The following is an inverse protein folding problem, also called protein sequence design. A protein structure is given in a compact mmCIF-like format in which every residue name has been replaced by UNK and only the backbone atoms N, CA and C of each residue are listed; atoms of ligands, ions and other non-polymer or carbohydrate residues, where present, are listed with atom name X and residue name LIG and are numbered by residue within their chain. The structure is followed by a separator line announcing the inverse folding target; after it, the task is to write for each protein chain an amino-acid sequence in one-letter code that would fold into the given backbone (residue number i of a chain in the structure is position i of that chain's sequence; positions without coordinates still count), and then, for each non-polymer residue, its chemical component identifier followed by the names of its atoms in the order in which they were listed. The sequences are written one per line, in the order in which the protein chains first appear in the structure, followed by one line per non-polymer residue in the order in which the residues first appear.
data_IF_726166997958
#
_entry.id   IF_726166997958
#
_cell.length_a   1.000
_cell.length_b   1.000
_cell.length_c   1.000
_cell.angle_alpha   90.00
_cell.angle_beta   90.00
_cell.angle_gamma   90.00
#
_symmetry.space_group_name_H-M   'P 1'
#
loop_
_entity.id
_entity.type
_entity.pdbx_description
1 polymer ?
#
# COMPACT_ATOMS: atom_id res chain seq x y z
N UNK A 1 -12.62 10.36 55.67
CA UNK A 1 -13.61 9.62 54.86
C UNK A 1 -13.71 11.06 53.71
N UNK A 2 -13.79 12.04 54.18
CA UNK A 2 -14.28 12.94 53.25
C UNK A 2 -13.19 13.13 52.06
N UNK A 3 -12.14 13.77 52.68
CA UNK A 3 -11.14 13.58 51.56
C UNK A 3 -11.34 12.63 50.54
N UNK A 4 -10.81 11.23 50.65
CA UNK A 4 -11.05 10.22 49.92
C UNK A 4 -12.53 10.22 49.04
N UNK A 5 -13.34 10.66 49.44
CA UNK A 5 -14.46 10.97 48.65
C UNK A 5 -14.57 11.49 47.71
N UNK A 6 -13.60 13.23 48.05
CA UNK A 6 -13.54 14.17 46.92
C UNK A 6 -12.45 13.93 45.79
N UNK A 7 -11.49 13.13 46.52
CA UNK A 7 -10.55 12.89 45.47
C UNK A 7 -10.99 11.75 44.23
N UNK A 8 -11.77 10.42 44.77
CA UNK A 8 -12.33 9.60 44.07
C UNK A 8 -13.41 10.57 42.71
N UNK A 9 -14.01 11.56 43.50
CA UNK A 9 -15.20 12.50 42.20
C UNK A 9 -14.45 13.35 41.49
N UNK A 10 -13.25 13.73 41.90
CA UNK A 10 -12.35 14.69 40.92
C UNK A 10 -11.50 13.71 39.95
N UNK A 11 -11.06 12.38 40.20
CA UNK A 11 -10.91 11.54 39.22
C UNK A 11 -12.03 10.87 38.15
N UNK A 12 -12.70 10.76 39.19
CA UNK A 12 -14.32 10.09 37.71
C UNK A 12 -14.71 11.73 36.73
N UNK A 13 -14.41 12.80 37.75
CA UNK A 13 -14.70 13.81 36.35
C UNK A 13 -14.03 14.05 35.33
N UNK A 14 -12.38 13.78 35.71
CA UNK A 14 -11.41 13.99 34.78
C UNK A 14 -11.52 13.22 33.63
N UNK A 15 -11.79 11.68 34.41
CA UNK A 15 -11.82 10.54 32.81
C UNK A 15 -13.01 10.88 32.77
N UNK A 16 -14.35 11.15 33.01
CA UNK A 16 -14.91 11.61 31.90
C UNK A 16 -15.48 12.95 31.16
N UNK A 17 -14.29 13.76 31.60
CA UNK A 17 -14.09 14.83 30.71
C UNK A 17 -13.06 14.42 29.86
N UNK A 18 -11.68 13.73 29.75
CA UNK A 18 -10.97 12.74 28.60
C UNK A 18 -11.77 11.98 27.71
N UNK A 19 -12.66 10.92 28.15
CA UNK A 19 -13.63 10.57 27.25
C UNK A 19 -14.18 11.58 26.54
N UNK A 20 -15.21 12.32 27.27
CA UNK A 20 -15.99 13.37 26.24
C UNK A 20 -15.00 14.33 25.47
N UNK A 21 -13.84 14.03 25.00
CA UNK A 21 -12.81 15.17 24.84
C UNK A 21 -12.63 14.06 23.25
N UNK A 22 -13.01 12.99 22.91
CA UNK A 22 -12.30 12.18 22.14
C UNK A 22 -13.39 11.26 21.24
N UNK A 23 -14.18 12.10 21.43
CA UNK A 23 -15.71 12.22 20.03
C UNK A 23 -15.64 13.86 19.43
N UNK A 24 -14.83 13.33 18.57
CA UNK A 24 -14.82 14.37 17.44
C UNK A 24 -14.67 13.63 16.50
N UNK A 25 -16.36 12.89 15.94
CA UNK A 25 -16.75 12.22 14.92
C UNK A 25 -15.99 13.18 13.83
N UNK A 26 -15.27 12.56 13.14
CA UNK A 26 -14.60 12.82 11.82
C UNK A 26 -15.65 13.19 10.77
N UNK A 27 -15.56 14.41 10.59
CA UNK A 27 -16.61 15.41 9.82
C UNK A 27 -16.50 14.39 8.55
N UNK A 28 -17.42 14.12 7.97
CA UNK A 28 -17.63 13.42 6.74
C UNK A 28 -17.57 14.56 5.74
N UNK A 29 -16.09 14.88 4.90
CA UNK A 29 -16.00 15.89 4.48
C UNK A 29 -15.56 15.45 3.00
N UNK A 30 -15.57 16.65 2.02
CA UNK A 30 -14.05 16.66 0.72
C UNK A 30 -13.94 17.72 0.67
N UNK A 31 -12.82 17.97 0.03
CA UNK A 31 -12.19 18.90 -0.03
C UNK A 31 -12.31 19.48 -1.70
N UNK A 32 -12.75 20.47 -1.95
CA UNK A 32 -12.69 21.06 -3.02
C UNK A 32 -12.00 21.83 -3.52
N UNK A 33 -11.82 22.47 -4.44
CA UNK A 33 -11.01 23.89 -5.44
C UNK A 33 -11.57 24.13 -6.42
N UNK A 34 -11.72 25.37 -6.86
CA UNK A 34 -12.24 26.36 -7.45
C UNK A 34 -11.81 27.25 -8.60
N UNK A 35 -11.88 27.13 -9.87
CA UNK A 35 -10.98 27.46 -10.86
C UNK A 35 -12.14 28.34 -11.70
N UNK A 36 -10.81 29.13 -12.77
CA UNK A 36 -11.82 30.10 -13.72
C UNK A 36 -11.82 29.31 -15.16
N UNK A 37 -13.15 28.30 -15.14
CA UNK A 37 -13.08 27.65 -16.97
C UNK A 37 -12.60 29.40 -17.90
N UNK A 38 -12.57 28.58 -18.77
CA UNK A 38 -12.45 29.15 -20.39
C UNK A 38 -12.54 28.61 -21.36
N UNK A 39 -13.51 29.24 -21.75
CA UNK A 39 -14.78 28.77 -23.49
C UNK A 39 -15.68 28.02 -22.79
N UNK A 40 -16.54 27.71 -23.75
CA UNK A 40 -17.98 26.64 -23.42
C UNK A 40 -17.56 25.09 -22.81
N UNK A 41 -16.49 24.70 -23.70
CA UNK A 41 -16.25 23.36 -23.24
C UNK A 41 -14.70 23.31 -22.61
N UNK A 42 -14.16 23.67 -21.09
CA UNK A 42 -13.26 23.63 -21.26
C UNK A 42 -12.29 22.64 -21.18
N UNK A 43 -11.10 22.55 -21.64
CA UNK A 43 -10.40 21.09 -21.83
C UNK A 43 -10.13 20.19 -20.63
N UNK A 44 -10.38 19.24 -21.13
CA UNK A 44 -10.40 18.41 -19.66
C UNK A 44 -9.16 17.62 -19.24
N UNK A 45 -8.83 17.73 -17.74
CA UNK A 45 -7.46 16.98 -16.68
C UNK A 45 -7.53 15.66 -16.90
N UNK A 46 -7.97 14.97 -17.78
CA UNK A 46 -8.01 13.47 -17.85
C UNK A 46 -7.02 13.19 -19.58
N UNK A 47 -7.20 13.79 -20.19
CA UNK A 47 -7.14 13.62 -21.72
C UNK A 47 -5.66 13.52 -22.13
N UNK A 48 -4.67 13.34 -21.15
CA UNK A 48 -3.32 13.68 -21.61
C UNK A 48 -2.60 15.17 -21.63
N UNK A 49 -3.91 15.98 -21.37
CA UNK A 49 -3.09 17.55 -21.32
C UNK A 49 -3.07 17.71 -19.90
N UNK A 50 -1.83 18.06 -19.46
CA UNK A 50 -1.74 19.04 -18.15
C UNK A 50 -1.95 20.20 -18.04
N UNK A 51 -3.50 20.07 -17.41
CA UNK A 51 -3.79 21.52 -17.00
C UNK A 51 -3.14 22.13 -15.66
N UNK A 52 -2.08 22.70 -15.78
CA UNK A 52 -1.27 23.46 -14.76
C UNK A 52 -2.70 24.54 -14.47
N UNK A 53 -3.71 24.27 -13.97
CA UNK A 53 -4.68 25.17 -13.23
C UNK A 53 -4.27 26.22 -12.25
N UNK A 54 -3.77 27.84 -12.60
CA UNK A 54 -3.41 28.45 -12.09
C UNK A 54 -4.18 28.28 -10.71
N UNK A 55 -3.68 29.18 -9.66
CA UNK A 55 -4.29 28.98 -8.26
C UNK A 55 -5.75 28.99 -7.93
N UNK A 56 -5.94 28.00 -7.69
CA UNK A 56 -7.75 28.44 -7.12
C UNK A 56 -8.06 29.62 -6.76
N UNK A 57 -9.72 30.07 -7.31
CA UNK A 57 -10.42 31.05 -6.80
C UNK A 57 -10.82 30.41 -5.31
N UNK A 58 -11.00 29.54 -4.86
CA UNK A 58 -11.43 28.88 -3.47
C UNK A 58 -11.00 27.72 -3.00
N UNK A 59 -11.01 27.64 -1.95
CA UNK A 59 -10.73 26.12 -2.00
C UNK A 59 -10.88 25.96 -0.32
N UNK A 60 -11.45 24.55 0.04
CA UNK A 60 -12.64 24.40 1.38
C UNK A 60 -13.33 22.87 1.34
N UNK A 61 -13.86 22.70 2.32
CA UNK A 61 -14.53 21.23 2.24
C UNK A 61 -16.01 21.36 2.31
N UNK A 62 -16.65 20.61 1.95
CA UNK A 62 -18.38 19.78 1.73
C UNK A 62 -18.37 18.91 1.99
N UNK A 63 -19.45 18.43 2.81
CA UNK A 63 -20.24 17.40 3.03
C UNK A 63 -20.41 16.14 2.65
N UNK A 64 -20.60 16.85 0.83
CA UNK A 64 -21.36 15.70 -0.11
C UNK A 64 -21.09 16.23 -1.50
N UNK A 65 -21.94 15.58 -2.08
CA UNK A 65 -22.12 16.05 -3.83
C UNK A 65 -23.41 16.16 -3.89
N UNK A 66 -24.17 17.31 -3.67
CA UNK A 66 -25.88 17.14 -4.10
C UNK A 66 -26.00 18.93 -3.86
N UNK A 67 -25.37 19.47 -5.05
CA UNK A 67 -26.03 20.55 -5.25
C UNK A 67 -26.66 21.05 -6.41
N UNK A 68 -27.54 22.52 -6.07
CA UNK A 68 -28.06 23.16 -6.73
C UNK A 68 -28.06 24.58 -6.92
N UNK A 69 -27.06 25.19 -7.43
CA UNK A 69 -26.90 26.66 -7.48
C UNK A 69 -27.95 27.31 -8.31
N UNK A 70 -28.68 26.78 -9.05
CA UNK A 70 -29.01 27.08 -10.23
C UNK A 70 -28.56 28.66 -11.13
N UNK A 71 -28.81 29.59 -11.09
CA UNK A 71 -28.33 30.88 -11.23
C UNK A 71 -27.06 31.66 -10.09
N UNK A 72 -27.03 30.93 -9.11
CA UNK A 72 -26.40 31.78 -8.03
C UNK A 72 -24.87 31.28 -8.40
N UNK A 73 -24.00 31.46 -7.49
CA UNK A 73 -22.57 31.59 -7.24
C UNK A 73 -22.53 30.11 -7.18
N UNK A 74 -21.14 29.33 -7.66
CA UNK A 74 -21.13 28.06 -7.93
C UNK A 74 -19.42 27.60 -6.55
N UNK A 75 -20.30 27.24 -5.51
CA UNK A 75 -19.22 27.48 -4.03
C UNK A 75 -18.94 28.70 -4.12
N UNK A 76 -17.71 28.65 -3.29
CA UNK A 76 -16.99 30.02 -3.34
C UNK A 76 -16.35 31.11 -4.21
N UNK A 77 -16.61 30.24 -5.40
CA UNK A 77 -15.60 30.83 -6.18
C UNK A 77 -15.80 32.30 -6.86
N UNK A 78 -17.28 32.97 -6.34
CA UNK A 78 -17.63 33.91 -6.54
C UNK A 78 -18.48 34.48 -7.96
N UNK A 79 -17.99 32.81 -8.80
CA UNK A 79 -19.10 33.40 -10.22
C UNK A 79 -20.37 32.49 -10.16
N UNK A 80 -20.95 32.83 -11.14
CA UNK A 80 -22.25 32.09 -11.73
C UNK A 80 -21.84 31.21 -13.15
N UNK A 81 -20.65 31.55 -14.21
CA UNK A 81 -20.77 30.93 -14.73
C UNK A 81 -18.91 30.71 -14.82
N UNK A 82 -18.83 29.60 -16.32
CA UNK A 82 -17.44 29.45 -16.32
C UNK A 82 -16.54 29.08 -15.33
N UNK A 83 -17.06 28.13 -14.32
CA UNK A 83 -16.33 27.55 -13.18
C UNK A 83 -16.35 26.65 -13.40
N UNK A 84 -14.64 25.83 -12.94
CA UNK A 84 -14.37 24.69 -12.92
C UNK A 84 -14.11 24.39 -11.48
N UNK A 85 -14.69 22.88 -10.78
CA UNK A 85 -14.94 22.80 -10.02
C UNK A 85 -14.13 21.24 -9.72
N UNK A 86 -12.89 20.98 -8.87
CA UNK A 86 -12.67 19.66 -8.25
C UNK A 86 -12.84 19.02 -6.96
N UNK A 87 -13.84 18.41 -7.06
CA UNK A 87 -13.92 17.66 -5.51
C UNK A 87 -13.04 16.87 -5.21
N UNK A 88 -12.33 16.07 -4.26
CA UNK A 88 -11.34 15.34 -3.90
C UNK A 88 -11.13 14.57 -2.68
N UNK A 89 -10.63 13.20 -2.30
CA UNK A 89 -10.77 13.07 -1.03
C UNK A 89 -11.41 11.26 -0.95
N UNK A 90 -11.71 10.92 -0.34
CA UNK A 90 -12.38 9.42 -0.08
C UNK A 90 -13.68 9.03 0.14
N UNK A 91 -13.94 7.56 -0.48
CA UNK A 91 -15.78 7.41 0.02
C UNK A 91 -15.09 6.19 0.65
N UNK A 92 -16.00 5.44 1.17
CA UNK A 92 -16.16 4.46 2.09
C UNK A 92 -17.21 3.54 1.71
N UNK A 93 -17.36 2.40 0.83
CA UNK A 93 -18.26 1.69 0.55
C UNK A 93 -18.93 1.34 1.77
N UNK A 94 -20.61 1.45 2.38
CA UNK A 94 -20.61 0.76 3.51
C UNK A 94 -21.18 -0.40 3.41
N UNK A 95 -20.86 -1.20 4.67
CA UNK A 95 -21.35 -3.22 4.34
C UNK A 95 -19.90 -3.80 4.49
N UNK A 96 -19.93 -4.94 4.19
CA UNK A 96 -18.60 -6.15 3.97
C UNK A 96 -18.56 -7.05 2.70
N UNK A 97 -17.61 -7.51 2.12
CA UNK A 97 -17.69 -8.27 1.47
C UNK A 97 -17.80 -7.28 -0.54
N UNK A 98 -18.05 -8.24 -1.49
CA UNK A 98 -17.47 -7.96 -2.50
C UNK A 98 -18.79 -7.49 -2.70
N UNK A 99 -19.18 -6.34 -3.74
CA UNK A 99 -20.54 -5.69 -3.91
C UNK A 99 -20.46 -5.32 -4.97
N UNK A 100 -21.85 -4.83 -5.92
CA UNK A 100 -21.95 -4.29 -7.48
C UNK A 100 -22.66 -2.36 -7.14
N UNK A 101 -22.02 -2.04 -7.27
CA UNK A 101 -21.99 -0.26 -7.24
C UNK A 101 -22.51 0.53 -8.48
N UNK A 102 -23.43 0.83 -8.68
CA UNK A 102 -23.15 1.18 -9.81
C UNK A 102 -23.88 3.07 -9.73
N UNK A 103 -22.77 3.87 -10.20
CA UNK A 103 -23.11 5.43 -9.92
C UNK A 103 -23.65 6.04 -10.45
N UNK A 104 -25.04 6.63 -9.84
CA UNK A 104 -25.74 8.17 -11.39
C UNK A 104 -25.27 9.27 -10.83
N UNK A 105 -25.45 10.10 -12.09
CA UNK A 105 -25.21 11.66 -12.17
C UNK A 105 -26.30 12.02 -12.58
N UNK A 106 -26.67 13.44 -11.93
CA UNK A 106 -27.10 14.73 -12.15
C UNK A 106 -26.24 15.60 -12.48
N UNK A 107 -25.88 16.16 -13.65
CA UNK A 107 -25.22 17.83 -13.81
C UNK A 107 -25.48 18.65 -14.62
N UNK A 108 -25.04 19.66 -14.73
CA UNK A 108 -25.09 21.19 -15.49
C UNK A 108 -24.00 21.68 -14.90
N UNK A 109 -22.83 21.78 -15.88
CA UNK A 109 -23.42 21.05 -16.97
C UNK A 109 -21.92 19.58 -17.16
N UNK A 110 -20.67 19.68 -17.52
CA UNK A 110 -20.11 18.21 -17.68
C UNK A 110 -19.18 18.04 -16.31
N UNK A 111 -19.26 16.33 -15.88
CA UNK A 111 -18.67 15.95 -15.41
C UNK A 111 -17.70 14.52 -15.53
N UNK A 112 -16.94 14.40 -15.00
CA UNK A 112 -16.12 13.33 -15.00
C UNK A 112 -15.36 13.26 -13.72
N UNK A 113 -15.44 11.36 -13.21
CA UNK A 113 -14.81 11.36 -11.89
C UNK A 113 -13.69 9.90 -11.95
N UNK A 114 -13.36 9.56 -11.32
CA UNK A 114 -12.53 8.56 -11.17
C UNK A 114 -12.88 7.63 -9.07
N UNK A 115 -12.36 6.53 -9.48
CA UNK A 115 -12.30 5.93 -8.21
C UNK A 115 -10.86 5.24 -8.11
N UNK A 116 -10.17 6.08 -7.36
CA UNK A 116 -8.08 5.40 -7.52
C UNK A 116 -8.21 5.41 -8.95
N UNK A 117 -7.83 4.65 -9.93
CA UNK A 117 -7.55 4.90 -10.81
C UNK A 117 -8.46 5.06 -12.15
N UNK A 118 -9.78 4.36 -11.85
CA UNK A 118 -10.76 4.02 -12.62
C UNK A 118 -11.78 4.92 -12.89
N UNK A 119 -11.47 5.14 -14.53
CA UNK A 119 -12.92 6.29 -14.65
C UNK A 119 -14.52 5.46 -14.39
N UNK A 120 -14.88 6.12 -13.60
CA UNK A 120 -16.33 5.75 -13.52
C UNK A 120 -17.37 6.49 -13.98
N UNK A 121 -17.22 8.02 -14.42
CA UNK A 121 -17.95 8.83 -15.18
C UNK A 121 -17.38 9.89 -15.93
N UNK A 122 -17.48 9.69 -17.41
CA UNK A 122 -16.76 10.39 -18.23
C UNK A 122 -17.82 10.44 -18.59
N UNK A 123 -18.90 12.41 -18.73
CA UNK A 123 -19.76 12.77 -19.22
C UNK A 123 -19.29 14.72 -19.16
N UNK A 124 -18.05 14.75 -20.18
CA UNK A 124 -17.75 16.14 -20.16
C UNK A 124 -18.11 16.55 -21.20
N UNK A 125 -19.07 17.28 -21.01
CA UNK A 125 -19.69 17.88 -22.61
C UNK A 125 -20.85 18.88 -21.92
N UNK A 126 -21.39 20.27 -22.46
CA UNK A 126 -22.04 21.22 -22.15
C UNK A 126 -23.59 20.14 -22.10
N UNK A 127 -24.44 20.78 -21.36
CA UNK A 127 -26.00 19.84 -20.48
C UNK A 127 -26.55 20.21 -19.35
N UNK A 128 -28.02 20.62 -19.91
CA UNK A 128 -28.74 20.63 -18.57
C UNK A 128 -29.26 19.49 -17.61
N UNK A 129 -29.46 19.91 -16.52
CA UNK A 129 -29.89 18.43 -15.50
C UNK A 129 -31.20 17.84 -16.12
N UNK A 130 -30.53 16.44 -16.22
CA UNK A 130 -31.86 15.38 -16.32
C UNK A 130 -31.88 14.44 -15.36
N UNK A 131 -32.83 13.71 -15.97
CA UNK A 131 -33.32 12.79 -14.13
C UNK A 131 -32.20 11.81 -14.27
N UNK A 132 -31.15 11.39 -15.05
CA UNK A 132 -29.67 10.83 -14.85
C UNK A 132 -28.95 11.19 -16.34
N UNK A 133 -27.94 12.21 -16.19
CA UNK A 133 -27.07 12.46 -17.15
C UNK A 133 -26.38 11.83 -17.73
N UNK A 134 -25.87 10.90 -16.51
CA UNK A 134 -25.09 9.85 -16.74
C UNK A 134 -25.71 8.41 -15.83
N UNK A 135 -25.15 7.43 -16.68
CA UNK A 135 -25.45 5.82 -15.22
C UNK A 135 -23.79 5.29 -15.74
N UNK A 136 -23.28 4.82 -14.99
CA UNK A 136 -21.71 4.18 -15.25
C UNK A 136 -22.12 2.90 -15.27
N UNK A 137 -21.12 1.73 -15.98
CA UNK A 137 -21.24 0.75 -15.25
C UNK A 137 -21.20 -0.07 -14.33
N UNK A 138 -21.55 -0.94 -14.07
CA UNK A 138 -21.28 -1.93 -12.36
C UNK A 138 -19.68 -1.42 -12.08
N UNK A 139 -19.77 -1.23 -11.20
CA UNK A 139 -17.92 -1.80 -10.76
C UNK A 139 -18.22 -2.05 -9.11
N UNK A 140 -17.64 -3.19 -8.88
CA UNK A 140 -17.48 -3.99 -8.04
C UNK A 140 -16.05 -3.58 -6.87
N UNK A 141 -16.69 -3.23 -6.20
CA UNK A 141 -16.34 -2.62 -4.74
C UNK A 141 -16.87 -3.45 -3.79
N UNK A 142 -15.49 -3.84 -2.77
CA UNK A 142 -15.39 -4.33 -1.47
C UNK A 142 -15.97 -3.25 -0.50
N UNK A 143 -16.90 -3.70 0.42
CA UNK A 143 -17.94 -3.07 1.97
C UNK A 143 -16.69 -3.22 2.30
N UNK A 144 -17.03 -1.85 2.99
CA UNK A 144 -16.05 -1.72 4.20
C UNK A 144 -14.38 -1.01 3.89
N UNK A 145 -14.29 -0.84 2.21
CA UNK A 145 -12.97 -0.23 1.87
C UNK A 145 -13.12 0.80 1.18
N UNK A 146 -12.40 1.64 1.46
CA UNK A 146 -12.28 3.32 1.56
C UNK A 146 -11.43 3.44 -0.19
N UNK A 147 -12.11 4.03 -0.99
CA UNK A 147 -11.45 4.43 -2.20
C UNK A 147 -10.71 5.86 -2.60
N UNK A 148 -10.31 6.27 -3.30
CA UNK A 148 -9.99 8.04 -3.60
C UNK A 148 -11.13 8.23 -4.41
N UNK A 149 -11.77 9.59 -4.31
CA UNK A 149 -12.56 9.91 -5.33
C UNK A 149 -11.80 11.35 -5.62
N UNK A 150 -11.98 11.49 -7.14
CA UNK A 150 -11.42 12.27 -8.00
C UNK A 150 -12.70 12.82 -8.78
N UNK A 151 -13.05 13.72 -8.84
CA UNK A 151 -14.03 14.17 -9.64
C UNK A 151 -14.66 15.66 -9.87
N UNK A 152 -14.12 15.81 -10.81
CA UNK A 152 -14.46 17.37 -11.61
C UNK A 152 -15.46 17.60 -12.33
N UNK A 153 -15.81 18.81 -12.00
CA UNK A 153 -17.48 19.18 -12.77
C UNK A 153 -16.87 20.87 -13.44
N UNK A 154 -17.71 20.68 -14.80
CA UNK A 154 -17.68 22.31 -14.98
C UNK A 154 -19.05 22.98 -15.18
N UNK A 155 -19.09 24.32 -15.18
CA UNK A 155 -20.32 25.17 -15.34
C UNK A 155 -19.77 26.58 -16.70
N UNK A 156 -20.55 26.15 -17.38
CA UNK A 156 -20.34 27.33 -19.10
C UNK A 156 -21.10 28.36 -18.77
N UNK A 157 -22.37 28.74 -18.18
CA UNK A 157 -23.21 29.46 -17.90
C UNK A 157 -24.99 28.62 -17.95
N UNK A 158 -25.49 29.60 -17.58
CA UNK A 158 -26.85 29.38 -17.46
C UNK A 158 -27.20 28.88 -16.03
N UNK A 159 -28.10 27.74 -15.57
CA UNK A 159 -27.78 26.83 -14.28
C UNK A 159 -26.84 26.14 -13.84
N UNK A 160 -26.11 26.08 -12.70
CA UNK A 160 -25.53 24.88 -12.22
C UNK A 160 -26.17 24.07 -10.80
N UNK A 161 -25.34 22.89 -11.60
CA UNK A 161 -25.99 21.90 -10.59
C UNK A 161 -24.82 20.55 -10.81
N UNK A 162 -24.78 19.90 -9.59
CA UNK A 162 -24.19 18.67 -9.59
C UNK A 162 -24.70 17.65 -8.08
N UNK A 163 -25.23 16.45 -9.13
CA UNK A 163 -25.62 15.37 -8.01
C UNK A 163 -25.01 13.99 -8.20
N UNK A 164 -24.35 13.33 -7.09
CA UNK A 164 -23.65 11.73 -6.99
C UNK A 164 -24.66 10.91 -6.68
N UNK A 165 -24.97 9.92 -6.94
CA UNK A 165 -26.19 8.90 -6.70
C UNK A 165 -24.87 7.37 -7.07
N UNK A 166 -25.67 6.64 -5.86
CA UNK A 166 -25.39 5.08 -6.05
C UNK A 166 -26.69 4.16 -5.81
N UNK A 167 -26.33 2.96 -6.11
CA UNK A 167 -27.56 2.13 -5.87
C UNK A 167 -26.66 1.22 -4.59
N UNK A 168 -25.72 1.21 -3.95
CA UNK A 168 -25.09 0.25 -3.04
C UNK A 168 -26.06 -0.50 -1.96
N UNK A 169 -27.18 -0.04 -1.42
CA UNK A 169 -27.84 -0.78 -0.51
C UNK A 169 -29.01 -1.16 -1.84
N UNK A 170 -29.24 -1.25 -3.18
CA UNK A 170 -30.15 -1.65 -4.02
C UNK A 170 -31.01 -0.64 -4.55
N UNK A 171 -31.16 0.54 -3.90
CA UNK A 171 -31.44 1.39 -4.44
C UNK A 171 -31.10 3.00 -4.45
N UNK A 172 -31.93 3.40 -5.57
CA UNK A 172 -31.17 4.63 -5.81
C UNK A 172 -31.10 5.46 -5.09
N UNK A 173 -29.64 6.09 -4.52
CA UNK A 173 -30.01 7.29 -3.39
C UNK A 173 -28.95 8.05 -3.86
N UNK A 174 -28.94 9.19 -3.01
CA UNK A 174 -28.10 10.11 -2.80
C UNK A 174 -26.72 9.40 -1.86
N UNK A 175 -25.22 9.36 -2.51
CA UNK A 175 -24.25 8.71 -1.43
C UNK A 175 -24.18 9.75 -0.20
N UNK A 176 -24.13 9.04 0.75
CA UNK A 176 -24.67 9.37 2.30
C UNK A 176 -23.35 10.47 2.25
N UNK A 177 -23.37 11.26 2.91
CA UNK A 177 -22.66 12.64 3.30
C UNK A 177 -21.60 11.76 4.64
N UNK A 178 -22.26 10.78 5.48
CA UNK A 178 -21.17 9.69 6.53
C UNK A 178 -20.21 8.78 5.22
N UNK A 179 -20.21 8.62 4.18
CA UNK A 179 -19.55 8.21 3.56
C UNK A 179 -18.08 8.48 2.93
N UNK A 180 -18.10 10.02 3.16
CA UNK A 180 -16.96 10.94 2.60
C UNK A 180 -15.97 10.99 3.98
N UNK A 181 -14.88 11.47 3.49
CA UNK A 181 -13.53 11.78 4.23
C UNK A 181 -12.65 12.15 3.47
N UNK A 182 -12.18 13.73 4.30
CA UNK A 182 -10.82 14.28 3.50
C UNK A 182 -9.38 13.48 4.09
N UNK A 183 -9.50 12.76 5.23
CA UNK A 183 -8.74 12.01 5.85
C UNK A 183 -8.31 10.82 5.12
N UNK A 184 -7.16 10.26 4.41
CA UNK A 184 -6.71 9.02 3.77
C UNK A 184 -7.52 8.00 5.04
N UNK A 185 -8.07 6.54 4.66
CA UNK A 185 -8.12 5.84 4.83
C UNK A 185 -6.58 5.74 6.30
N UNK A 186 -6.96 5.93 7.47
CA UNK A 186 -5.77 5.47 8.40
C UNK A 186 -5.42 3.80 7.90
N UNK A 187 -4.59 3.26 7.30
CA UNK A 187 -4.13 2.35 6.63
C UNK A 187 -4.49 1.58 8.15
N UNK A 188 -5.53 0.68 7.71
CA UNK A 188 -5.63 -0.58 8.47
C UNK A 188 -5.04 -1.41 8.62
N UNK A 189 -3.74 -0.96 9.35
CA UNK A 189 -2.51 -2.05 8.94
C UNK A 189 -2.90 -3.03 9.72
N UNK A 190 -3.67 -3.68 9.24
CA UNK A 190 -4.36 -5.42 9.03
C UNK A 190 -3.66 -5.78 8.12
N UNK A 191 -1.96 -6.03 8.68
CA UNK A 191 -1.53 -7.25 7.46
C UNK A 191 -2.91 -8.00 7.66
N UNK A 192 -3.46 -8.28 6.02
CA UNK A 192 -4.36 -9.36 5.91
C UNK A 192 -4.71 -10.37 7.05
N UNK A 193 -5.51 -10.88 7.52
CA UNK A 193 -5.94 -11.70 7.98
C UNK A 193 -5.06 -13.08 7.46
N UNK A 194 -5.03 -13.38 5.97
CA UNK A 194 -4.74 -14.01 5.37
C UNK A 194 -2.84 -13.85 5.39
N UNK A 195 -2.35 -12.82 5.45
CA UNK A 195 -0.89 -12.24 5.41
C UNK A 195 -0.62 -12.89 6.69
N UNK A 196 -1.09 -12.47 7.39
CA UNK A 196 -0.66 -12.66 9.58
C UNK A 196 -0.66 -14.32 9.50
N UNK A 197 -1.59 -15.01 8.84
CA UNK A 197 -1.57 -16.33 8.80
C UNK A 197 -0.80 -16.68 8.21
N UNK A 198 -0.22 -16.64 6.80
CA UNK A 198 0.97 -16.95 6.39
C UNK A 198 2.58 -16.94 7.13
N UNK A 199 2.45 -15.39 7.90
CA UNK A 199 3.44 -15.24 8.77
C UNK A 199 3.75 -16.20 10.05
N UNK A 200 2.38 -16.61 10.21
CA UNK A 200 1.96 -17.22 11.18
C UNK A 200 2.50 -18.74 11.30
N UNK A 201 2.35 -19.14 9.97
CA UNK A 201 2.65 -20.86 8.97
C UNK A 201 3.75 -20.89 8.93
N UNK A 202 4.57 -20.00 8.18
CA UNK A 202 5.95 -19.56 8.12
C UNK A 202 6.87 -19.91 9.16
N UNK A 203 6.41 -18.95 10.65
CA UNK A 203 6.61 -19.08 11.70
C UNK A 203 6.48 -20.45 12.71
N UNK A 204 5.82 -21.13 12.19
CA UNK A 204 5.76 -22.56 12.54
C UNK A 204 6.25 -23.70 11.71
N UNK A 205 7.22 -23.53 11.41
CA UNK A 205 7.90 -24.13 10.28
C UNK A 205 9.62 -24.18 10.40
N UNK A 206 9.90 -24.99 11.11
CA UNK A 206 11.25 -24.66 12.07
C UNK A 206 11.97 -26.32 11.71
N UNK A 207 13.54 -26.13 11.20
CA UNK A 207 14.25 -27.43 11.22
C UNK A 207 14.06 -28.29 12.72
N UNK A 208 15.21 -28.93 12.18
CA UNK A 208 15.54 -29.61 13.77
C UNK A 208 16.28 -29.64 14.54
N UNK A 209 16.00 -28.94 15.62
CA UNK A 209 16.41 -27.69 17.09
C UNK A 209 18.03 -28.46 16.83
N UNK A 210 18.62 -29.80 16.78
CA UNK A 210 20.26 -29.94 16.79
C UNK A 210 20.36 -30.18 15.92
N UNK A 211 20.47 -30.19 14.58
CA UNK A 211 20.83 -30.36 13.05
C UNK A 211 20.45 -28.60 11.93
N UNK A 212 21.07 -28.60 11.42
CA UNK A 212 20.92 -27.87 9.89
C UNK A 212 20.10 -28.92 8.90
N UNK A 213 19.26 -28.17 8.41
CA UNK A 213 18.88 -29.23 7.11
C UNK A 213 18.74 -28.65 5.83
N UNK A 214 18.96 -29.36 4.99
CA UNK A 214 18.87 -28.64 3.37
C UNK A 214 18.13 -29.82 2.45
N UNK A 215 17.05 -29.16 2.13
CA UNK A 215 16.18 -30.21 0.87
C UNK A 215 15.98 -29.11 -0.12
N UNK A 216 16.44 -29.41 -1.09
CA UNK A 216 16.83 -29.04 -2.40
C UNK A 216 16.83 -29.85 -3.66
N UNK A 217 16.03 -30.07 -4.71
CA UNK A 217 15.92 -30.33 -6.02
C UNK A 217 16.56 -29.43 -6.95
N UNK A 218 17.27 -30.27 -8.30
CA UNK A 218 17.82 -29.49 -9.20
C UNK A 218 17.62 -29.83 -10.39
N UNK A 219 17.19 -28.74 -11.34
CA UNK A 219 16.97 -29.27 -12.49
C UNK A 219 17.63 -28.17 -13.81
N UNK A 220 18.46 -28.58 -14.77
CA UNK A 220 18.94 -27.71 -15.63
C UNK A 220 20.39 -27.69 -15.45
N UNK A 221 21.42 -26.59 -16.63
CA UNK A 221 22.50 -26.96 -16.18
C UNK A 221 23.22 -25.73 -15.73
N UNK A 222 24.65 -25.82 -15.31
CA UNK A 222 25.42 -24.97 -14.84
C UNK A 222 24.69 -23.99 -14.03
N UNK A 223 24.40 -24.83 -12.40
CA UNK A 223 24.06 -24.02 -11.69
C UNK A 223 25.55 -23.56 -10.46
N UNK A 224 25.14 -22.71 -10.06
CA UNK A 224 26.34 -22.35 -8.94
C UNK A 224 25.33 -22.17 -7.77
N UNK A 225 25.58 -23.29 -7.15
CA UNK A 225 24.61 -23.26 -5.61
C UNK A 225 25.79 -23.40 -4.43
N UNK A 226 25.91 -22.29 -3.28
CA UNK A 226 26.61 -22.52 -2.10
C UNK A 226 25.80 -22.29 -1.10
N UNK A 227 25.65 -23.19 -0.51
CA UNK A 227 24.89 -23.12 1.45
C UNK A 227 25.66 -23.55 2.55
N UNK A 228 25.96 -22.49 2.95
CA UNK A 228 26.47 -22.36 4.35
C UNK A 228 25.61 -22.44 5.78
N UNK A 229 25.06 -23.25 6.41
CA UNK A 229 24.07 -23.12 7.36
C UNK A 229 25.81 -22.91 8.98
N UNK A 230 25.53 -21.78 9.61
CA UNK A 230 26.30 -21.90 11.04
C UNK A 230 25.24 -22.45 12.22
N UNK A 231 25.69 -22.85 13.61
CA UNK A 231 25.15 -23.40 14.34
C UNK A 231 24.22 -24.03 14.46
N UNK A 232 23.10 -24.02 14.94
CA UNK A 232 22.00 -25.42 14.41
C UNK A 232 20.51 -24.79 14.28
N UNK A 233 19.79 -25.34 13.82
CA UNK A 233 18.18 -25.71 13.79
C UNK A 233 18.08 -24.57 12.35
N UNK A 234 18.43 -23.87 11.14
CA UNK A 234 18.78 -23.48 10.52
C UNK A 234 18.19 -24.71 9.25
N UNK A 235 17.50 -24.18 8.51
CA UNK A 235 16.60 -24.88 7.90
C UNK A 235 16.79 -23.61 6.38
N UNK A 236 16.90 -24.80 5.05
CA UNK A 236 16.39 -24.24 3.56
C UNK A 236 15.51 -25.56 3.03
N UNK A 237 14.43 -25.43 2.92
CA UNK A 237 13.18 -26.26 1.98
C UNK A 237 12.47 -25.35 0.91
N UNK A 238 11.67 -25.87 0.56
CA UNK A 238 10.62 -25.45 -0.80
C UNK A 238 9.56 -24.63 -0.09
N UNK A 239 9.18 -23.56 -1.15
CA UNK A 239 8.19 -22.87 -0.47
C UNK A 239 6.77 -23.44 0.23
N UNK A 240 6.44 -24.65 -0.81
CA UNK A 240 4.91 -25.28 -0.56
C UNK A 240 5.19 -26.18 0.89
N UNK A 241 6.21 -25.79 1.63
CA UNK A 241 6.59 -26.56 3.21
C UNK A 241 5.72 -26.27 4.02
N UNK A 242 5.21 -27.02 5.18
CA UNK A 242 4.62 -26.43 5.88
C UNK A 242 4.81 -27.17 7.64
N UNK A 243 4.51 -27.06 8.66
CA UNK A 243 5.00 -27.29 9.71
C UNK A 243 5.16 -28.66 10.31
N UNK A 244 4.39 -29.42 9.52
CA UNK A 244 3.39 -31.27 9.37
C UNK A 244 4.89 -31.87 8.46
N UNK A 245 5.25 -31.40 7.11
CA UNK A 245 5.68 -31.61 6.03
C UNK A 245 6.74 -30.54 5.34
N UNK A 246 8.04 -30.99 5.31
CA UNK A 246 8.96 -30.04 4.44
C UNK A 246 8.94 -30.99 3.09
N UNK A 247 9.07 -30.01 2.44
CA UNK A 247 9.27 -30.72 0.89
C UNK A 247 10.54 -29.72 0.31
N UNK A 248 11.28 -30.15 -0.63
CA UNK A 248 12.52 -29.77 -1.55
C UNK A 248 12.42 -28.37 -1.71
N UNK A 249 12.88 -27.59 -1.99
CA UNK A 249 12.76 -26.41 -2.62
C UNK A 249 13.32 -26.77 -4.48
N UNK A 250 12.28 -26.55 -5.10
CA UNK A 250 13.08 -26.58 -6.19
C UNK A 250 14.01 -25.67 -7.10
N UNK A 251 14.83 -25.77 -7.58
CA UNK A 251 16.10 -24.90 -8.70
C UNK A 251 15.38 -25.58 -9.96
N UNK A 252 15.24 -24.59 -10.87
CA UNK A 252 15.21 -25.88 -12.26
C UNK A 252 15.46 -23.97 -13.36
N UNK A 253 16.32 -24.65 -14.82
CA UNK A 253 16.48 -23.51 -15.72
C UNK A 253 18.19 -23.67 -15.37
N UNK A 254 18.32 -23.16 -16.42
CA UNK A 254 20.40 -22.63 -16.64
C UNK A 254 21.05 -21.66 -15.97
N UNK A 255 22.16 -21.77 -15.73
CA UNK A 255 22.89 -21.03 -15.70
C UNK A 255 22.87 -19.65 -14.71
N UNK A 256 21.84 -20.69 -13.27
CA UNK A 256 22.02 -20.00 -11.72
C UNK A 256 22.53 -20.17 -11.09
N UNK A 257 23.20 -18.49 -10.45
CA UNK A 257 23.52 -18.26 -9.38
C UNK A 257 22.75 -18.44 -7.84
N UNK A 258 23.36 -19.21 -6.81
CA UNK A 258 22.91 -19.40 -5.57
C UNK A 258 23.41 -19.34 -4.69
N UNK A 259 23.83 -17.95 -3.79
CA UNK A 259 24.59 -18.31 -2.28
C UNK A 259 23.50 -18.06 -1.21
N UNK A 260 23.17 -18.89 -0.29
CA UNK A 260 22.60 -19.07 0.92
C UNK A 260 23.49 -19.14 2.36
N UNK A 261 23.68 -18.00 3.03
CA UNK A 261 24.30 -18.02 4.68
C UNK A 261 23.57 -18.18 5.59
N UNK A 262 23.35 -18.59 6.55
CA UNK A 262 22.47 -18.93 7.65
C UNK A 262 23.28 -18.99 8.94
N UNK A 263 23.14 -18.55 10.06
CA UNK A 263 24.29 -17.79 11.26
C UNK A 263 25.34 -17.34 10.89
N UNK A 264 26.22 -17.59 12.11
CA UNK A 264 28.07 -17.12 11.81
C UNK A 264 28.33 -17.66 12.31
N UNK A 265 30.09 -17.65 11.86
CA UNK A 265 30.99 -18.66 11.57
C UNK A 265 31.40 -18.33 13.32
N UNK A 266 31.32 -17.01 13.31
CA UNK A 266 32.31 -16.81 14.43
C UNK A 266 31.68 -17.18 16.39
N UNK A 267 30.62 -18.28 15.99
CA UNK A 267 30.14 -19.15 17.74
C UNK A 267 29.25 -18.13 17.93
N UNK A 268 28.15 -17.05 17.55
CA UNK A 268 27.51 -16.32 18.29
C UNK A 268 26.24 -17.29 18.11
N UNK A 269 25.08 -17.94 18.80
CA UNK A 269 24.14 -18.07 18.50
C UNK A 269 22.71 -17.91 17.36
N UNK A 270 23.32 -17.56 16.16
CA UNK A 270 22.12 -17.21 15.01
C UNK A 270 21.49 -18.78 14.87
N UNK A 271 20.56 -18.84 15.95
CA UNK A 271 19.66 -20.51 15.79
C UNK A 271 18.44 -20.06 14.60
N UNK A 272 18.06 -21.41 14.18
CA UNK A 272 17.00 -21.52 13.98
C UNK A 272 16.43 -20.80 12.21
N UNK A 273 17.30 -20.28 12.08
CA UNK A 273 16.88 -19.71 10.73
C UNK A 273 16.59 -20.34 9.52
N UNK A 274 15.05 -19.60 8.83
CA UNK A 274 14.61 -20.47 7.93
C UNK A 274 14.18 -20.06 6.46
N UNK A 275 14.46 -20.52 5.46
CA UNK A 275 14.40 -19.95 4.18
C UNK A 275 13.79 -21.26 3.45
N UNK A 276 12.60 -20.74 2.96
CA UNK A 276 11.78 -21.41 1.90
C UNK A 276 12.09 -20.91 0.05
N UNK A 277 12.49 -22.16 -0.42
CA UNK A 277 12.40 -21.42 -1.55
C UNK A 277 12.76 -21.99 -2.52
N UNK A 278 12.17 -21.14 -3.71
CA UNK A 278 11.52 -21.92 -4.92
C UNK A 278 12.16 -21.27 -6.16
N UNK A 279 13.54 -21.68 -7.23
CA UNK A 279 13.78 -20.93 -8.17
C UNK A 279 13.27 -21.46 -9.68
N UNK A 280 12.49 -20.93 -10.13
CA UNK A 280 12.30 -20.95 -11.49
C UNK A 280 12.73 -20.12 -12.93
N UNK A 281 13.36 -20.45 -13.89
CA UNK A 281 13.80 -19.79 -14.98
C UNK A 281 15.51 -19.78 -14.78
N UNK A 282 15.89 -18.99 -15.87
CA UNK A 282 17.46 -18.92 -16.22
C UNK A 282 18.43 -17.85 -15.99
N UNK A 283 19.58 -17.85 -15.51
CA UNK A 283 20.62 -16.82 -15.27
C UNK A 283 19.92 -16.22 -14.07
N UNK A 284 19.05 -16.17 -12.94
CA UNK A 284 19.00 -15.85 -11.71
C UNK A 284 20.09 -15.52 -10.85
N UNK A 285 20.79 -14.68 -10.42
CA UNK A 285 21.30 -14.47 -9.33
C UNK A 285 20.55 -14.26 -7.76
N UNK A 286 20.55 -15.22 -6.69
CA UNK A 286 20.25 -15.18 -5.92
C UNK A 286 21.36 -15.18 -4.47
N UNK A 287 21.15 -14.21 -3.75
CA UNK A 287 21.81 -14.11 -2.15
C UNK A 287 21.02 -13.75 -0.95
N UNK A 288 21.32 -15.05 -0.14
CA UNK A 288 20.49 -14.91 1.16
C UNK A 288 21.05 -14.86 1.96
N UNK A 289 21.04 -14.02 3.29
CA UNK A 289 22.20 -13.98 4.65
C UNK A 289 21.28 -13.67 5.45
N UNK A 290 21.04 -14.96 6.54
CA UNK A 290 20.17 -15.07 7.71
C UNK A 290 21.09 -15.13 9.00
N UNK A 291 21.12 -13.80 9.89
CA UNK A 291 22.02 -13.93 10.75
C UNK A 291 23.40 -14.25 10.68
N UNK A 292 23.69 -13.18 9.72
CA UNK A 292 25.25 -13.22 9.50
C UNK A 292 25.99 -12.09 10.47
N UNK A 293 25.71 -11.84 11.55
CA UNK A 293 25.98 -10.73 12.35
C UNK A 293 26.54 -11.26 13.69
N UNK A 294 27.74 -10.74 14.59
CA UNK A 294 28.34 -11.64 15.87
C UNK A 294 27.39 -11.57 16.91
N UNK A 295 26.58 -10.52 16.85
CA UNK A 295 25.31 -10.08 18.13
C UNK A 295 23.65 -10.83 17.35
N UNK A 296 23.41 -11.48 16.85
CA UNK A 296 22.31 -12.02 16.21
C UNK A 296 21.65 -13.11 16.88
N UNK A 297 20.46 -12.66 17.28
CA UNK A 297 19.79 -14.25 17.77
C UNK A 297 19.40 -15.30 16.98
N UNK A 298 19.15 -14.79 15.68
CA UNK A 298 18.41 -15.81 14.66
C UNK A 298 17.09 -15.58 14.36
N UNK A 299 16.45 -16.99 14.30
CA UNK A 299 14.78 -16.79 14.40
C UNK A 299 14.45 -16.27 12.86
N UNK A 300 15.36 -16.13 12.14
CA UNK A 300 14.89 -15.23 10.64
C UNK A 300 13.63 -16.34 9.66
N UNK A 301 13.01 -15.56 8.97
CA UNK A 301 11.98 -16.21 8.15
C UNK A 301 11.89 -15.19 6.57
N UNK A 302 12.34 -16.54 5.98
CA UNK A 302 12.35 -15.73 4.30
C UNK A 302 11.52 -17.08 3.47
N UNK A 303 10.26 -16.30 3.06
CA UNK A 303 9.73 -17.19 1.76
C UNK A 303 10.26 -16.47 0.75
N UNK A 304 10.97 -17.26 -0.31
CA UNK A 304 11.52 -16.74 -1.70
C UNK A 304 10.52 -17.32 -2.82
N UNK A 305 10.04 -17.14 -3.46
CA UNK A 305 9.69 -17.47 -4.80
C UNK A 305 9.81 -16.59 -6.39
N UNK A 306 11.18 -17.23 -7.46
CA UNK A 306 11.39 -16.68 -8.08
C UNK A 306 10.79 -16.97 -9.54
N UNK A 307 10.15 -16.51 -10.38
CA UNK A 307 9.78 -17.49 -11.58
C UNK A 307 10.48 -15.87 -13.27
N UNK A 308 10.96 -16.68 -14.14
CA UNK A 308 11.69 -15.50 -14.90
C UNK A 308 12.99 -15.85 -14.85
N UNK A 309 13.02 -14.68 -16.07
CA UNK A 309 15.02 -15.03 -15.93
C UNK A 309 15.60 -14.04 -15.80
N UNK A 310 17.07 -13.62 -15.45
CA UNK A 310 18.01 -12.65 -15.36
C UNK A 310 17.66 -11.95 -13.89
N UNK A 311 17.14 -12.21 -13.49
CA UNK A 311 16.56 -11.54 -11.48
C UNK A 311 18.01 -11.99 -10.72
N UNK A 312 17.72 -10.63 -10.01
CA UNK A 312 18.63 -10.19 -8.98
C UNK A 312 18.39 -10.48 -8.03
N UNK A 313 18.53 -11.09 -6.96
CA UNK A 313 18.02 -10.83 -5.85
C UNK A 313 18.66 -10.55 -4.47
N UNK A 314 19.03 -9.68 -3.80
CA UNK A 314 19.42 -10.41 -2.45
C UNK A 314 18.79 -9.96 -0.91
N UNK A 315 19.22 -10.62 -0.34
CA UNK A 315 18.30 -10.39 1.27
C UNK A 315 19.13 -10.71 2.29
N UNK A 316 19.71 -9.80 2.83
CA UNK A 316 19.69 -9.53 4.26
C UNK A 316 19.53 -9.81 5.74
N UNK A 317 19.32 -10.22 6.48
CA UNK A 317 18.32 -10.34 7.76
C UNK A 317 19.02 -10.19 8.87
N UNK A 318 19.53 -9.54 9.77
CA UNK A 318 20.57 -9.48 10.80
C UNK A 318 19.89 -8.75 12.07
N UNK A 319 19.96 -9.64 13.33
CA UNK A 319 19.83 -8.91 14.39
C UNK A 319 20.79 -8.67 15.45
N UNK A 320 20.69 -7.26 16.19
CA UNK A 320 21.90 -7.12 16.59
C UNK A 320 21.53 -7.08 18.22
N UNK A 321 21.35 -8.43 18.67
CA UNK A 321 21.06 -8.75 20.32
C UNK A 321 19.90 -8.29 20.86
N UNK A 322 18.87 -7.99 20.20
CA UNK A 322 17.54 -8.42 21.08
C UNK A 322 17.26 -10.06 22.03
N UNK A 323 17.75 -10.02 22.89
CA UNK A 323 17.18 -11.64 23.64
C UNK A 323 15.73 -11.63 23.64
N UNK A 324 15.29 -11.84 22.90
CA UNK A 324 13.53 -12.62 22.72
C UNK A 324 12.89 -12.19 21.27
N UNK A 325 14.00 -11.34 20.29
CA UNK A 325 12.79 -10.97 19.31
C UNK A 325 12.45 -12.19 18.39
N UNK A 326 11.72 -12.22 17.37
CA UNK A 326 11.00 -13.35 17.00
C UNK A 326 11.79 -13.78 15.02
N UNK A 327 12.71 -12.40 15.30
CA UNK A 327 13.80 -12.57 14.19
C UNK A 327 12.50 -11.84 12.98
N UNK A 328 13.18 -10.99 11.52
CA UNK A 328 12.74 -10.40 10.96
C UNK A 328 12.29 -11.72 9.47
N UNK A 329 10.65 -10.99 9.12
CA UNK A 329 9.93 -12.05 8.20
C UNK A 329 10.35 -11.20 6.37
N UNK A 330 10.29 -12.02 5.84
CA UNK A 330 9.55 -11.94 4.28
C UNK A 330 8.65 -12.92 3.84
N UNK A 331 8.02 -12.33 2.82
CA UNK A 331 7.52 -12.90 2.13
C UNK A 331 7.85 -12.66 0.35
N UNK A 332 8.40 -12.89 -0.59
CA UNK A 332 8.56 -12.05 -1.87
C UNK A 332 8.17 -12.64 -3.33
N UNK A 333 7.90 -13.33 -3.64
CA UNK A 333 7.70 -13.88 -5.02
C UNK A 333 7.75 -13.50 -5.88
N UNK A 334 8.25 -12.49 -6.82
CA UNK A 334 8.39 -12.02 -7.99
C UNK A 334 8.03 -12.02 -9.39
N UNK A 335 7.95 -13.17 -9.87
CA UNK A 335 7.48 -13.27 -11.31
C UNK A 335 7.65 -12.43 -12.27
N UNK A 336 8.64 -12.92 -13.48
CA UNK A 336 9.01 -11.39 -14.59
C UNK A 336 10.63 -11.75 -14.73
N UNK A 337 10.95 -10.87 -15.70
CA UNK A 337 12.32 -11.00 -16.08
C UNK A 337 13.32 -9.73 -15.49
N UNK A 338 14.42 -9.88 -15.58
CA UNK A 338 15.45 -8.44 -15.32
C UNK A 338 15.27 -7.79 -14.18
N UNK A 339 14.67 -8.29 -12.78
CA UNK A 339 14.17 -7.66 -11.75
C UNK A 339 15.47 -7.35 -11.55
N UNK A 340 15.72 -6.34 -10.04
CA UNK A 340 16.71 -6.57 -9.39
C UNK A 340 16.22 -5.70 -7.75
N UNK A 341 16.00 -6.47 -7.01
CA UNK A 341 15.84 -6.55 -5.84
C UNK A 341 16.61 -6.35 -4.56
N UNK A 342 17.38 -5.60 -3.71
CA UNK A 342 17.50 -5.99 -2.25
C UNK A 342 16.71 -5.29 -1.27
N UNK A 343 16.60 -6.39 0.11
CA UNK A 343 16.18 -5.87 0.83
C UNK A 343 17.00 -6.05 2.10
N UNK A 344 16.93 -4.86 2.90
CA UNK A 344 18.14 -5.21 4.08
C UNK A 344 16.73 -5.52 5.31
N UNK A 345 17.20 -6.25 6.15
CA UNK A 345 16.31 -6.11 7.71
C UNK A 345 17.46 -6.44 8.80
N UNK A 346 17.39 -5.47 9.31
CA UNK A 346 18.68 -4.97 10.60
C UNK A 346 18.18 -4.45 12.02
N UNK A 347 19.09 -4.93 13.02
CA UNK A 347 18.69 -4.29 14.34
C UNK A 347 17.31 -5.18 14.74
N UNK A 348 17.37 -4.74 16.06
CA UNK A 348 16.06 -4.74 16.77
C UNK A 348 14.91 -4.42 16.36
N UNK A 349 13.40 -5.46 17.10
CA UNK A 349 12.81 -5.05 16.73
C UNK A 349 12.52 -6.27 15.19
N UNK A 350 10.73 -6.35 14.97
CA UNK A 350 10.67 -7.04 14.24
C UNK A 350 10.41 -6.43 12.69
N UNK A 351 10.78 -6.92 11.59
CA UNK A 351 10.93 -6.18 10.48
C UNK A 351 9.99 -7.00 9.47
N UNK A 352 9.25 -6.12 8.90
CA UNK A 352 8.24 -7.50 8.02
C UNK A 352 8.25 -6.66 6.45
N UNK A 353 8.58 -7.39 5.77
CA UNK A 353 8.43 -6.81 3.78
C UNK A 353 7.73 -8.22 3.24
N UNK A 354 7.07 -7.92 2.51
CA UNK A 354 6.03 -8.75 1.71
C UNK A 354 7.04 -8.70 0.28
N UNK A 355 6.85 -8.05 -0.63
CA UNK A 355 7.10 -7.81 -1.67
C UNK A 355 5.99 -7.66 -3.17
N UNK A 356 6.02 -8.73 -3.74
CA UNK A 356 5.13 -9.49 -4.98
C UNK A 356 5.76 -8.99 -5.79
N UNK A 357 6.04 -8.29 -6.86
CA UNK A 357 6.72 -7.97 -7.97
C UNK A 357 5.57 -7.98 -9.21
N UNK A 358 5.77 -9.34 -9.98
CA UNK A 358 5.02 -9.36 -11.16
C UNK A 358 4.81 -9.14 -12.35
N UNK A 359 5.99 -8.11 -12.27
CA UNK A 359 6.08 -7.56 -13.32
C UNK A 359 7.88 -7.35 -14.08
N UNK A 360 8.12 -6.91 -14.50
CA UNK A 360 9.79 -7.23 -15.10
C UNK A 360 10.25 -5.95 -15.27
N UNK A 361 11.54 -5.67 -15.39
CA UNK A 361 12.70 -4.12 -15.30
C UNK A 361 12.23 -3.68 -14.15
N UNK A 362 12.00 -4.19 -12.79
CA UNK A 362 12.24 -3.57 -11.66
C UNK A 362 13.55 -3.06 -11.11
N UNK A 363 13.99 -1.92 -10.26
CA UNK A 363 15.00 -2.38 -9.76
C UNK A 363 14.11 -1.76 -8.43
N UNK A 364 14.40 -2.23 -7.28
CA UNK A 364 14.03 -2.12 -5.79
C UNK A 364 15.12 -2.13 -5.00
N UNK A 365 14.50 -1.04 -3.79
CA UNK A 365 16.14 -1.08 -2.73
C UNK A 365 15.07 -0.98 -1.15
N UNK A 366 15.28 -1.95 -0.45
CA UNK A 366 14.44 -1.96 0.57
C UNK A 366 15.64 -1.56 2.04
N UNK A 367 15.31 -0.66 2.76
CA UNK A 367 16.26 -0.55 3.76
C UNK A 367 15.20 -0.74 5.15
N UNK A 368 15.26 -1.87 6.04
CA UNK A 368 14.38 -1.17 7.46
C UNK A 368 15.14 -1.83 8.57
N UNK A 369 15.87 -0.56 9.31
CA UNK A 369 17.02 -0.39 10.13
C UNK A 369 16.02 0.26 11.27
N UNK A 370 16.68 0.49 12.71
CA UNK A 370 16.69 0.99 13.98
C UNK A 370 15.78 -0.37 14.89
N UNK A 371 14.85 0.41 15.91
CA UNK A 371 14.70 0.06 17.00
C UNK A 371 13.21 -0.75 16.66
N UNK A 372 12.60 0.33 16.20
CA UNK A 372 10.98 0.05 15.71
C UNK A 372 10.68 -0.91 15.19
N UNK A 373 9.51 -1.42 15.13
CA UNK A 373 8.92 -2.93 14.48
C UNK A 373 8.55 -2.53 12.79
N UNK A 374 9.24 -2.69 12.12
CA UNK A 374 8.73 -1.98 10.85
C UNK A 374 7.92 -2.35 9.59
N UNK A 375 6.70 -1.93 8.89
CA UNK A 375 5.97 -3.22 8.33
C UNK A 375 6.22 -2.43 6.89
N UNK A 376 6.38 -3.01 5.80
CA UNK A 376 6.53 -2.63 4.35
C UNK A 376 5.16 -3.69 3.51
N UNK A 377 4.60 -3.49 2.52
CA UNK A 377 4.00 -4.46 1.56
C UNK A 377 4.38 -4.50 0.00
N UNK A 378 4.12 -3.54 -0.52
CA UNK A 378 4.60 -3.01 -1.46
C UNK A 378 4.11 -3.69 -3.10
N UNK A 379 4.43 -4.46 -3.44
CA UNK A 379 3.63 -5.02 -4.74
C UNK A 379 4.08 -4.34 -5.69
N UNK A 380 4.13 -4.09 -7.05
CA UNK A 380 4.44 -3.73 -8.28
C UNK A 380 3.87 -3.46 -9.57
N UNK A 381 4.50 -3.70 -10.81
CA UNK A 381 4.24 -3.63 -11.38
C UNK A 381 5.43 -4.35 -12.93
N UNK A 382 5.62 -3.53 -13.75
CA UNK A 382 6.96 -3.26 -14.69
C UNK A 382 7.59 -1.49 -14.75
N UNK A 383 9.18 -1.80 -14.65
CA UNK A 383 9.70 -0.96 -15.50
C UNK A 383 9.23 0.15 -13.84
N UNK A 384 9.15 -0.01 -12.79
CA UNK A 384 9.21 0.60 -11.50
C UNK A 384 11.08 0.74 -10.67
N UNK A 385 11.01 2.08 -10.28
CA UNK A 385 12.03 2.23 -9.65
C UNK A 385 11.36 2.52 -8.27
N UNK A 386 12.04 1.74 -7.00
CA UNK A 386 11.30 2.41 -5.75
C UNK A 386 12.22 2.39 -4.55
N UNK A 387 13.27 2.13 -4.18
CA UNK A 387 14.23 2.90 -3.11
C UNK A 387 13.36 2.92 -2.02
N UNK A 388 13.18 2.74 -0.86
CA UNK A 388 12.60 2.92 0.78
C UNK A 388 13.68 2.92 2.10
N UNK A 389 13.32 3.38 2.74
CA UNK A 389 14.14 3.31 3.88
C UNK A 389 13.40 3.57 5.16
N UNK A 390 13.10 2.81 6.17
CA UNK A 390 12.30 2.76 7.39
C UNK A 390 13.27 2.69 8.93
N UNK A 391 13.19 3.53 9.34
CA UNK A 391 14.37 3.61 9.90
C UNK A 391 14.06 4.39 11.53
N UNK A 392 14.75 3.99 12.57
CA UNK A 392 14.47 4.51 14.24
C UNK A 392 13.69 3.87 15.07
N UNK A 393 13.60 4.47 16.69
CA UNK A 393 12.65 3.76 17.06
C UNK A 393 10.60 3.98 17.37
N UNK A 394 10.42 4.63 16.17
CA UNK A 394 8.97 4.20 15.85
C UNK A 394 8.72 2.83 14.92
N UNK A 395 7.20 2.66 15.42
CA UNK A 395 6.87 1.48 14.04
C UNK A 395 6.50 2.23 13.33
N UNK A 396 7.52 2.10 12.23
CA UNK A 396 6.67 2.72 10.39
C UNK A 396 6.33 1.74 9.65
N UNK A 397 5.19 2.17 9.22
CA UNK A 397 4.45 1.63 8.25
C UNK A 397 4.03 1.68 7.16
N UNK A 398 4.33 1.07 5.51
CA UNK A 398 4.04 1.46 4.48
C UNK A 398 3.53 0.48 3.78
N UNK A 399 2.72 0.82 2.83
CA UNK A 399 2.08 0.15 1.15
C UNK A 399 2.50 0.88 0.07
N UNK A 400 3.25 -0.05 -1.15
CA UNK A 400 3.37 1.14 -2.07
C UNK A 400 2.81 0.23 -3.24
N UNK A 401 2.19 -0.32 -3.59
CA UNK A 401 1.18 -0.89 -5.02
C UNK A 401 1.72 0.39 -6.03
N UNK A 402 2.84 0.28 -6.80
CA UNK A 402 2.92 0.68 -8.19
C UNK A 402 2.35 -0.01 -9.49
N UNK A 403 1.65 0.55 -10.40
CA UNK A 403 0.69 -0.48 -11.65
C UNK A 403 1.51 0.86 -12.63
N UNK A 404 0.84 -0.05 -13.75
CA UNK A 404 1.04 0.39 -15.06
C UNK A 404 2.42 1.25 -15.81
N UNK A 405 2.66 2.32 -16.30
CA UNK A 405 3.96 2.06 -16.85
C UNK A 405 5.07 3.12 -16.33
N UNK A 406 6.36 3.27 -16.28
CA UNK A 406 7.59 3.64 -15.75
C UNK A 406 6.97 4.24 -14.60
N UNK A 407 7.30 4.24 -13.56
CA UNK A 407 7.71 5.47 -12.05
C UNK A 407 8.78 5.30 -11.06
N UNK A 408 8.57 6.28 -10.69
CA UNK A 408 9.75 6.25 -9.38
C UNK A 408 8.70 6.44 -8.45
N UNK A 409 9.55 6.20 -6.96
CA UNK A 409 9.28 6.21 -5.41
C UNK A 409 10.38 6.24 -4.78
N UNK A 410 11.07 7.68 -3.99
CA UNK A 410 11.43 7.11 -2.75
C UNK A 410 10.57 7.36 -1.37
N UNK A 411 10.79 6.70 -0.60
CA UNK A 411 10.01 6.59 0.44
C UNK A 411 10.96 6.75 1.71
N UNK A 412 10.94 7.76 2.73
CA UNK A 412 11.60 7.60 3.87
C UNK A 412 10.94 7.85 4.90
N UNK A 413 11.19 7.02 5.98
CA UNK A 413 10.11 6.88 7.32
C UNK A 413 11.60 7.10 8.44
N UNK A 414 11.59 7.58 8.97
CA UNK A 414 12.53 8.48 10.11
C UNK A 414 12.32 8.26 11.52
N UNK A 415 12.41 8.35 12.44
CA UNK A 415 12.68 8.87 14.06
C UNK A 415 12.02 8.05 15.15
N UNK A 416 11.44 8.60 16.11
CA UNK A 416 10.97 8.13 17.41
C UNK A 416 8.45 7.89 17.21
N UNK A 417 8.99 8.59 16.38
CA UNK A 417 6.81 8.22 16.25
C UNK A 417 6.93 7.55 14.95
N UNK A 418 5.51 6.81 15.36
CA UNK A 418 5.09 5.95 14.66
C UNK A 418 4.39 6.61 13.85
N UNK A 419 4.87 5.82 11.90
CA UNK A 419 4.72 6.70 10.79
C UNK A 419 3.75 5.95 10.02
N UNK A 420 3.24 6.20 9.16
CA UNK A 420 1.90 5.36 8.29
C UNK A 420 2.34 6.09 6.89
N UNK A 421 2.47 5.68 5.82
CA UNK A 421 2.05 5.69 4.23
C UNK A 421 1.45 4.79 3.69
N UNK A 422 0.57 4.79 2.88
CA UNK A 422 -0.33 4.56 2.09
C UNK A 422 0.09 5.58 0.46
N UNK A 423 0.55 4.28 -0.41
CA UNK A 423 0.83 4.78 -2.15
C UNK A 423 0.07 3.87 -3.07
N UNK A 424 -1.09 4.18 -3.54
CA UNK A 424 -1.79 3.55 -4.70
C UNK A 424 -0.78 4.46 -5.50
N UNK A 425 -0.05 4.06 -6.83
CA UNK A 425 0.32 4.75 -7.99
C UNK A 425 0.20 3.81 -9.31
N UNK A 426 -0.68 3.81 -9.93
CA UNK A 426 -1.25 3.55 -11.46
C UNK A 426 -0.90 4.36 -12.28
N UNK A 427 0.36 4.13 -13.42
CA UNK A 427 0.88 5.49 -13.98
C UNK A 427 0.42 5.37 -15.39
N UNK A 428 -0.67 5.60 -15.87
CA UNK A 428 -1.09 6.01 -17.42
C UNK A 428 -0.76 6.15 -18.46
N UNK A 429 0.49 6.94 -18.09
CA UNK A 429 1.43 8.33 -19.27
C UNK A 429 2.15 6.85 -19.54
N UNK A 430 2.25 6.83 -20.99
CA UNK A 430 3.23 5.95 -21.45
C UNK A 430 4.57 6.42 -21.47
N UNK A 431 4.82 7.52 -21.01
CA UNK A 431 6.48 8.20 -21.60
C UNK A 431 6.81 8.20 -19.64
N UNK A 432 5.77 7.33 -19.02
CA UNK A 432 6.23 7.44 -17.73
C UNK A 432 6.05 8.26 -16.72
N UNK A 433 5.69 8.40 -15.12
CA UNK A 433 4.67 9.00 -14.61
C UNK A 433 5.83 10.46 -13.46
N UNK A 434 7.25 9.62 -13.66
CA UNK A 434 7.94 10.56 -12.89
C UNK A 434 8.54 10.19 -11.44
N UNK A 435 9.16 10.52 -10.68
CA UNK A 435 9.58 9.92 -9.24
C UNK A 435 8.68 10.73 -8.10
N UNK A 436 8.11 9.81 -7.20
CA UNK A 436 7.56 10.35 -6.22
C UNK A 436 7.95 10.44 -5.03
N UNK A 437 8.68 11.30 -4.25
CA UNK A 437 9.19 11.68 -2.66
C UNK A 437 8.77 11.90 -1.96
N UNK A 438 8.43 10.96 -0.68
CA UNK A 438 7.85 11.22 0.79
C UNK A 438 9.21 10.80 1.75
N UNK A 439 9.07 12.18 2.29
CA UNK A 439 9.77 12.47 3.59
C UNK A 439 9.17 12.27 5.06
N UNK A 440 9.15 11.56 6.02
CA UNK A 440 8.48 11.38 7.15
C UNK A 440 9.66 11.75 8.50
N UNK A 441 9.52 12.35 9.13
CA UNK A 441 10.92 12.44 10.16
C UNK A 441 10.07 12.90 10.95
#
# INVERSE_FOLDING_TARGET
MFERILTRITIAIFALLIVLSFTQKARADLYYDTYQGTGATPSFPGNGGSLTYPTPLSSDTVTGIDFNWSSGAVLDSGRTDQVIVHFYGYITVPGSGSQSVTFYLQADDGVYMKLDSTVVINDWQEQGTATWNYVSTAQTLTGGQTYYIDMWMYENGGGAAVKLYWNQTGSIAIVPTSTYSTTAPTPTSSISSAQLQARTDARGITGDVNGNQIYITQSGDNLDLDIVQYDKGNLVAGTTSTSSSLVAGDISGDNNTVSITQGNSAGSFSDNNVLLFDLNGDSNTVTVRQGDNVDDAGGHRTKLKVTGNYNTMGILQENDGGIGSNGHFMDVDITGNSNTAYVDQKNDGDKMTFLDVNGSNNNIDILQQGTGQHFLDVTLGSNQTVDITQDGSGNHKGTVNMGGYTSGLNLSQSGSTDQNYYLYQNCTNLNGCGTTTVNQN
#
